data_IF_109762896491
#
_entry.id   IF_109762896491
#
_cell.length_a   1.000
_cell.length_b   1.000
_cell.length_c   1.000
_cell.angle_alpha   90.00
_cell.angle_beta   90.00
_cell.angle_gamma   90.00
#
_symmetry.space_group_name_H-M   'P 1'
#
loop_
_entity.id
_entity.type
_entity.pdbx_description
1 polymer ?
#
# COMPACT_ATOMS: atom_id res chain seq x y z
N UNK A 1 62.57 18.84 -48.29
CA UNK A 1 60.69 19.33 -48.26
C UNK A 1 60.12 17.37 -48.65
N UNK A 2 60.78 16.55 -48.58
CA UNK A 2 59.78 15.32 -48.69
C UNK A 2 60.14 14.50 -46.90
N UNK A 3 61.11 15.09 -46.01
CA UNK A 3 60.84 14.55 -45.00
C UNK A 3 59.50 15.55 -44.31
N UNK A 4 59.15 16.60 -44.36
CA UNK A 4 57.92 17.31 -44.12
C UNK A 4 57.09 17.13 -44.71
N UNK A 5 56.86 16.47 -45.61
CA UNK A 5 55.43 16.52 -45.89
C UNK A 5 55.42 14.65 -45.74
N UNK A 6 56.25 13.47 -45.83
CA UNK A 6 55.84 12.45 -44.91
C UNK A 6 55.48 12.40 -43.74
N UNK A 7 55.88 13.49 -42.99
CA UNK A 7 55.23 14.09 -41.31
C UNK A 7 54.35 14.68 -41.67
N UNK A 8 54.18 15.18 -42.78
CA UNK A 8 52.41 15.93 -42.48
C UNK A 8 51.47 14.40 -42.80
N UNK A 9 52.02 13.71 -43.69
CA UNK A 9 50.89 12.11 -44.30
C UNK A 9 50.80 11.36 -43.15
N UNK A 10 51.41 11.89 -41.80
CA UNK A 10 50.96 10.64 -40.43
C UNK A 10 50.41 11.51 -39.63
N UNK A 11 49.84 12.67 -39.80
CA UNK A 11 49.20 13.45 -38.91
C UNK A 11 47.76 13.66 -39.31
N UNK A 12 47.39 13.22 -40.82
CA UNK A 12 46.40 13.18 -41.52
C UNK A 12 45.50 12.48 -41.11
N UNK A 13 45.67 11.48 -40.56
CA UNK A 13 44.36 10.24 -40.33
C UNK A 13 44.03 11.01 -38.67
N UNK A 14 45.17 11.98 -38.21
CA UNK A 14 44.68 12.41 -36.41
C UNK A 14 44.04 13.60 -36.59
N UNK A 15 43.95 14.03 -37.91
CA UNK A 15 43.21 15.51 -38.04
C UNK A 15 42.03 15.15 -38.80
N UNK A 16 41.74 14.12 -39.73
CA UNK A 16 40.45 13.65 -39.84
C UNK A 16 39.96 12.70 -38.79
N UNK A 17 40.24 11.96 -38.15
CA UNK A 17 39.71 11.64 -36.83
C UNK A 17 39.18 12.84 -35.52
N UNK A 18 39.87 13.94 -35.54
CA UNK A 18 39.80 14.95 -34.96
C UNK A 18 38.27 16.07 -35.08
N UNK A 19 38.36 16.43 -36.66
CA UNK A 19 37.19 16.55 -37.49
C UNK A 19 35.98 15.76 -37.02
N UNK A 20 36.18 14.15 -37.39
CA UNK A 20 34.86 13.98 -37.48
C UNK A 20 34.48 13.43 -36.24
N UNK A 21 35.30 13.58 -34.71
CA UNK A 21 35.07 13.83 -33.04
C UNK A 21 34.44 15.08 -33.46
N UNK A 22 34.66 16.00 -33.69
CA UNK A 22 34.07 17.33 -33.47
C UNK A 22 32.93 17.17 -33.85
N UNK A 23 32.81 16.72 -35.24
CA UNK A 23 31.32 17.05 -36.13
C UNK A 23 30.41 16.08 -35.24
N UNK A 24 30.47 14.57 -34.44
CA UNK A 24 30.38 13.91 -33.47
C UNK A 24 29.32 14.59 -32.80
N UNK A 25 30.30 15.18 -31.83
CA UNK A 25 30.37 15.90 -30.93
C UNK A 25 29.07 17.02 -30.37
N UNK A 26 29.13 17.82 -31.70
CA UNK A 26 28.89 18.98 -32.05
C UNK A 26 26.93 18.47 -32.41
N UNK A 27 26.90 17.30 -33.38
CA UNK A 27 25.10 17.09 -33.74
C UNK A 27 24.70 16.65 -32.40
N UNK A 28 25.72 15.67 -32.16
CA UNK A 28 25.35 14.92 -30.76
C UNK A 28 24.82 15.51 -29.40
N UNK A 29 25.38 16.80 -29.25
CA UNK A 29 25.26 17.83 -28.51
C UNK A 29 23.67 18.63 -28.82
N UNK A 30 24.06 18.79 -29.94
CA UNK A 30 22.32 19.66 -30.78
C UNK A 30 21.58 18.99 -30.82
N UNK A 31 20.90 17.35 -31.17
CA UNK A 31 20.52 16.26 -31.27
C UNK A 31 19.93 16.45 -29.42
N UNK A 32 20.77 16.22 -28.24
CA UNK A 32 20.33 15.55 -27.27
C UNK A 32 19.87 17.15 -26.46
N UNK A 33 20.03 18.10 -26.85
CA UNK A 33 19.70 19.47 -26.63
C UNK A 33 17.73 19.66 -27.09
N UNK A 34 17.85 19.12 -28.43
CA UNK A 34 17.20 19.12 -29.10
C UNK A 34 16.18 17.93 -28.56
N UNK A 35 15.84 17.17 -28.34
CA UNK A 35 15.43 15.56 -27.52
C UNK A 35 14.94 16.22 -25.80
N UNK A 36 16.06 16.71 -25.17
CA UNK A 36 16.11 17.08 -24.21
C UNK A 36 14.65 19.05 -24.13
N UNK A 37 14.60 19.52 -24.92
CA UNK A 37 13.61 20.54 -24.81
C UNK A 37 12.56 20.11 -25.56
N UNK A 38 12.15 18.75 -26.15
CA UNK A 38 10.98 17.96 -26.74
C UNK A 38 10.61 17.24 -25.34
N UNK A 39 11.48 16.92 -24.51
CA UNK A 39 10.60 16.19 -23.48
C UNK A 39 9.88 17.46 -22.38
N UNK A 40 11.13 18.34 -22.13
CA UNK A 40 10.99 19.14 -20.90
C UNK A 40 9.49 19.73 -21.72
N UNK A 41 9.45 20.04 -23.13
CA UNK A 41 8.07 20.59 -23.30
C UNK A 41 6.65 19.55 -23.43
N UNK A 42 6.90 18.71 -23.60
CA UNK A 42 6.08 18.14 -23.43
C UNK A 42 5.42 17.48 -22.35
N UNK A 43 6.51 17.31 -20.88
CA UNK A 43 6.13 16.92 -19.83
C UNK A 43 5.45 18.14 -19.07
N UNK A 44 5.80 18.84 -19.65
CA UNK A 44 5.48 20.45 -18.63
C UNK A 44 4.05 21.03 -19.31
N UNK A 45 3.88 20.55 -20.57
CA UNK A 45 2.97 21.06 -20.90
C UNK A 45 1.28 20.16 -20.62
N UNK A 46 1.44 18.94 -19.21
CA UNK A 46 0.72 18.05 -18.35
C UNK A 46 0.38 19.17 -17.09
N UNK A 47 -0.63 19.70 -17.43
CA UNK A 47 -1.11 20.50 -16.25
C UNK A 47 -0.88 19.51 -14.74
N UNK A 48 -1.21 18.18 -14.64
CA UNK A 48 -0.95 17.70 -13.03
C UNK A 48 0.94 17.66 -12.88
N UNK A 49 1.81 17.53 -13.87
CA UNK A 49 3.18 17.73 -13.55
C UNK A 49 4.21 18.75 -12.89
N UNK A 50 4.49 18.59 -12.17
CA UNK A 50 4.87 19.46 -11.67
C UNK A 50 6.55 20.32 -12.59
N UNK A 51 6.49 21.48 -12.48
CA UNK A 51 7.53 21.84 -13.86
C UNK A 51 9.05 21.49 -13.40
N UNK A 52 9.13 21.41 -12.08
CA UNK A 52 10.43 20.90 -11.13
C UNK A 52 10.75 19.60 -11.93
N UNK A 53 9.69 18.60 -11.75
CA UNK A 53 9.81 17.52 -12.14
C UNK A 53 10.49 16.94 -13.26
N UNK A 54 9.69 18.05 -14.67
CA UNK A 54 9.74 17.75 -15.74
C UNK A 54 11.24 18.34 -16.15
N UNK A 55 11.54 19.53 -15.48
CA UNK A 55 13.04 19.83 -15.67
C UNK A 55 14.33 19.12 -15.33
N UNK A 56 13.78 18.05 -13.78
CA UNK A 56 14.57 17.14 -13.25
C UNK A 56 14.80 16.02 -14.54
N UNK A 57 13.55 15.22 -15.38
CA UNK A 57 13.64 14.26 -16.01
C UNK A 57 14.55 14.38 -17.19
N UNK A 58 14.55 15.67 -17.79
CA UNK A 58 15.01 16.44 -18.87
C UNK A 58 16.17 16.63 -18.83
N UNK A 59 16.63 16.81 -17.84
CA UNK A 59 18.27 16.91 -17.48
C UNK A 59 19.26 15.98 -17.17
N UNK A 60 18.63 14.83 -16.40
CA UNK A 60 18.99 13.37 -16.57
C UNK A 60 18.90 12.53 -18.14
N UNK A 61 18.26 12.97 -18.76
CA UNK A 61 17.87 12.08 -20.07
C UNK A 61 19.14 13.20 -20.98
N UNK A 62 18.78 14.64 -20.90
CA UNK A 62 20.04 15.04 -21.92
C UNK A 62 21.65 14.60 -20.79
N UNK A 63 22.14 14.50 -19.66
CA UNK A 63 23.51 13.85 -19.42
C UNK A 63 23.49 12.59 -19.72
N UNK A 64 22.64 11.45 -19.89
CA UNK A 64 22.72 10.27 -20.41
C UNK A 64 23.42 10.00 -21.74
N UNK A 65 22.30 11.61 -22.87
CA UNK A 65 23.06 11.24 -24.30
C UNK A 65 24.14 11.93 -24.34
N UNK A 66 24.73 13.13 -23.74
CA UNK A 66 25.55 13.24 -23.97
C UNK A 66 26.92 11.95 -22.94
N UNK A 67 26.95 11.56 -22.49
CA UNK A 67 27.57 10.55 -22.15
C UNK A 67 27.74 9.18 -23.10
N UNK A 68 26.42 8.91 -23.90
CA UNK A 68 26.62 8.44 -25.60
C UNK A 68 27.11 8.70 -26.04
N UNK A 69 27.29 10.19 -26.30
CA UNK A 69 27.98 10.87 -27.57
C UNK A 69 29.86 10.95 -27.12
N UNK A 70 29.65 11.01 -26.19
CA UNK A 70 31.28 10.94 -25.23
C UNK A 70 31.85 9.47 -25.38
N UNK A 71 31.56 8.66 -25.28
CA UNK A 71 31.59 7.19 -25.66
C UNK A 71 32.42 7.49 -26.96
N UNK A 72 31.11 7.50 -27.97
CA UNK A 72 31.02 7.27 -29.36
C UNK A 72 32.63 8.18 -30.06
N UNK A 73 32.63 9.30 -29.18
CA UNK A 73 33.80 10.44 -29.68
C UNK A 73 35.30 10.04 -29.08
N UNK A 74 35.35 9.33 -28.28
CA UNK A 74 36.42 8.05 -27.58
C UNK A 74 36.86 7.03 -28.90
N UNK A 75 35.40 6.33 -28.93
CA UNK A 75 36.21 5.22 -29.91
C UNK A 75 36.43 5.93 -31.15
N UNK A 76 35.90 6.95 -31.75
CA UNK A 76 36.83 7.33 -33.11
C UNK A 76 38.64 7.90 -32.73
N UNK A 77 38.89 7.77 -31.95
CA UNK A 77 40.15 7.82 -30.94
C UNK A 77 40.67 6.82 -31.13
N UNK A 78 40.22 5.87 -31.47
CA UNK A 78 40.44 4.13 -30.96
C UNK A 78 40.79 4.17 -29.58
N UNK A 79 40.61 4.87 -29.03
CA UNK A 79 40.37 4.34 -27.19
C UNK A 79 39.35 3.45 -26.93
N UNK A 80 40.09 2.37 -25.98
CA UNK A 80 39.29 1.05 -25.98
C UNK A 80 37.86 1.77 -24.59
N UNK A 81 36.51 1.96 -25.59
CA UNK A 81 35.45 2.42 -24.96
C UNK A 81 35.51 1.71 -23.65
N UNK A 82 36.00 0.39 -23.78
CA UNK A 82 34.99 -0.86 -22.64
C UNK A 82 35.25 -0.89 -21.18
N UNK A 83 36.46 0.14 -20.98
CA UNK A 83 37.11 0.42 -19.40
C UNK A 83 35.54 1.89 -19.05
N UNK A 84 35.31 2.56 -20.03
CA UNK A 84 34.21 3.95 -19.36
C UNK A 84 33.07 2.85 -19.28
N UNK A 85 32.70 2.46 -20.74
CA UNK A 85 31.46 1.52 -20.42
C UNK A 85 31.43 0.74 -19.17
N UNK A 86 32.48 0.36 -18.58
CA UNK A 86 32.69 -1.26 -17.17
C UNK A 86 32.05 0.10 -16.19
N UNK A 87 32.92 1.12 -16.03
CA UNK A 87 32.19 2.47 -15.12
C UNK A 87 31.73 2.89 -14.94
N UNK A 88 30.50 3.50 -16.57
CA UNK A 88 29.26 3.52 -16.59
C UNK A 88 28.64 2.60 -15.92
N UNK A 89 28.68 1.40 -16.24
CA UNK A 89 27.83 0.43 -15.85
C UNK A 89 27.77 0.15 -14.17
N UNK A 90 28.85 0.04 -13.65
CA UNK A 90 29.37 -0.15 -12.46
C UNK A 90 28.40 0.86 -11.48
N UNK A 91 28.52 2.68 -12.21
CA UNK A 91 27.75 3.69 -11.85
C UNK A 91 26.11 3.43 -11.98
N UNK A 92 26.00 2.91 -12.94
CA UNK A 92 24.57 2.48 -13.32
C UNK A 92 23.85 1.67 -11.77
N UNK A 93 24.60 0.15 -12.03
CA UNK A 93 23.99 -0.55 -10.85
C UNK A 93 24.24 0.34 -9.68
N UNK A 94 25.18 1.20 -9.22
CA UNK A 94 25.00 1.66 -7.81
C UNK A 94 24.01 2.60 -7.49
N UNK A 95 23.51 3.31 -8.65
CA UNK A 95 22.35 4.24 -8.65
C UNK A 95 21.15 3.48 -8.78
N UNK A 96 21.16 2.15 -9.41
CA UNK A 96 19.99 1.21 -9.27
C UNK A 96 19.76 0.69 -8.00
N UNK A 97 20.87 -0.32 -7.18
CA UNK A 97 20.80 -0.50 -6.08
C UNK A 97 20.32 0.67 -4.79
N UNK A 98 20.68 1.69 -5.08
CA UNK A 98 20.55 3.39 -4.21
C UNK A 98 19.21 3.52 -4.31
N UNK A 99 18.52 3.16 -5.44
CA UNK A 99 17.03 3.80 -5.99
C UNK A 99 16.27 2.32 -5.93
N UNK A 100 16.46 1.24 -5.42
CA UNK A 100 15.88 -0.10 -5.56
C UNK A 100 14.33 0.03 -4.61
N UNK A 101 14.44 0.86 -3.40
CA UNK A 101 13.40 0.81 -2.84
C UNK A 101 12.44 1.68 -3.05
N UNK A 102 12.84 2.87 -3.97
CA UNK A 102 11.58 4.07 -4.19
C UNK A 102 11.05 2.84 -5.51
N UNK A 103 12.06 2.27 -6.23
CA UNK A 103 11.42 1.95 -8.27
C UNK A 103 10.47 0.23 -7.25
N UNK A 104 10.52 -0.54 -6.13
CA UNK A 104 9.80 -1.02 -5.59
C UNK A 104 8.48 -0.60 -5.29
N UNK A 105 8.32 0.59 -4.25
CA UNK A 105 7.36 1.22 -4.24
C UNK A 105 6.21 1.90 -5.27
N UNK A 106 7.09 2.11 -6.67
CA UNK A 106 6.24 2.75 -7.45
C UNK A 106 5.85 1.52 -8.36
N UNK A 107 6.38 0.22 -8.23
CA UNK A 107 6.13 -0.86 -9.35
C UNK A 107 4.75 -1.61 -8.00
N UNK A 108 4.84 -1.27 -6.51
CA UNK A 108 3.42 -1.85 -5.85
C UNK A 108 2.17 -1.09 -5.95
N UNK A 109 3.01 0.55 -5.84
CA UNK A 109 1.56 1.45 -6.54
C UNK A 109 0.95 1.03 -7.54
N UNK A 110 2.19 0.65 -8.97
CA UNK A 110 0.94 0.10 -9.96
C UNK A 110 -0.15 -0.88 -9.05
N UNK A 111 0.71 -1.58 -9.09
CA UNK A 111 0.23 -3.01 -8.81
C UNK A 111 -1.25 -2.91 -7.89
N UNK A 112 -1.63 -2.01 -6.96
CA UNK A 112 -2.39 -1.69 -5.98
C UNK A 112 -3.51 -1.03 -6.52
N UNK A 113 -2.91 -0.04 -7.70
CA UNK A 113 -4.15 0.47 -9.18
C UNK A 113 -4.60 -0.56 -9.81
N UNK A 114 -3.97 -1.72 -10.34
CA UNK A 114 -4.02 -2.59 -11.56
C UNK A 114 -5.29 -3.03 -10.51
N UNK A 115 -4.80 -4.21 -9.58
CA UNK A 115 -5.41 -5.46 -9.31
C UNK A 115 -6.48 -4.85 -8.19
N UNK A 116 -6.92 -3.83 -7.55
CA UNK A 116 -7.45 -2.92 -6.40
C UNK A 116 -7.73 -4.08 -5.53
N UNK A 117 -6.91 -4.51 -4.54
CA UNK A 117 -7.31 -5.10 -3.44
C UNK A 117 -8.00 -4.67 -2.61
N UNK A 118 -8.26 -3.04 -2.71
CA UNK A 118 -9.01 -2.53 -1.58
C UNK A 118 -8.66 -1.31 -2.72
N UNK A 119 -10.31 0.14 -2.56
CA UNK A 119 -10.43 1.14 -3.46
C UNK A 119 -10.50 2.07 -2.02
N UNK A 120 -10.69 3.20 -2.54
CA UNK A 120 -11.22 4.64 -1.41
C UNK A 120 -12.66 4.19 -0.78
N UNK A 121 -12.75 4.97 0.04
CA UNK A 121 -13.82 4.59 0.99
C UNK A 121 -13.80 3.25 1.83
N UNK A 122 -13.16 2.39 1.27
CA UNK A 122 -13.28 0.71 2.07
C UNK A 122 -12.02 1.04 3.74
N UNK A 123 -12.63 -0.11 4.44
CA UNK A 123 -11.99 0.13 5.84
C UNK A 123 -11.16 -1.32 5.62
N UNK A 124 -10.10 -1.17 6.15
CA UNK A 124 -9.30 -1.67 5.93
C UNK A 124 -8.04 -2.06 6.79
N UNK A 125 -7.74 -3.07 7.04
CA UNK A 125 -6.28 -3.14 7.82
C UNK A 125 -5.33 -3.41 7.05
N UNK A 126 -3.56 -2.96 6.96
CA UNK A 126 -2.92 -3.47 6.32
C UNK A 126 -1.62 -3.30 7.37
N UNK A 127 -1.10 -4.23 7.55
CA UNK A 127 -0.15 -5.16 8.45
C UNK A 127 -0.34 -4.81 9.82
N UNK A 128 -1.49 -4.29 10.44
CA UNK A 128 -1.79 -4.56 11.77
C UNK A 128 -1.97 -2.72 11.57
N UNK A 129 -2.14 -2.19 10.50
CA UNK A 129 -2.68 -0.88 10.88
C UNK A 129 -4.33 -0.38 10.16
N UNK A 130 -5.37 -0.25 11.02
CA UNK A 130 -6.32 -0.18 10.44
C UNK A 130 -7.03 1.20 10.16
N UNK A 131 -7.91 1.38 9.28
CA UNK A 131 -7.89 2.83 8.60
C UNK A 131 -9.22 2.53 7.53
N UNK A 132 -9.98 3.39 6.76
CA UNK A 132 -10.86 4.02 6.16
C UNK A 132 -9.60 4.39 4.99
N UNK A 133 -9.50 4.03 3.72
CA UNK A 133 -9.05 4.62 1.82
C UNK A 133 -8.92 5.97 2.33
N UNK A 134 -8.48 7.36 2.05
CA UNK A 134 -8.73 8.62 1.40
C UNK A 134 -8.71 8.39 0.15
N UNK A 135 -6.68 8.67 0.50
CA UNK A 135 -6.29 8.65 -0.79
C UNK A 135 -5.51 7.18 -1.33
N UNK A 136 -5.15 6.97 -2.66
CA UNK A 136 -4.14 6.16 -3.08
C UNK A 136 -3.58 6.86 -4.45
N UNK A 137 -2.50 6.99 -4.08
CA UNK A 137 -1.45 7.53 -5.29
C UNK A 137 -0.23 6.40 -6.01
N UNK A 138 0.83 6.36 -6.65
CA UNK A 138 2.25 5.85 -6.88
C UNK A 138 2.55 5.49 -6.09
N UNK A 139 3.18 6.13 -4.88
CA UNK A 139 3.66 6.06 -4.18
C UNK A 139 3.24 5.63 -2.23
N UNK A 140 2.03 6.19 -2.16
CA UNK A 140 1.75 6.07 -0.96
C UNK A 140 -0.04 5.68 -1.17
N UNK A 141 -0.42 5.18 0.15
CA UNK A 141 -2.08 4.79 0.08
C UNK A 141 -2.21 5.60 2.08
N UNK A 142 -2.66 6.50 1.81
CA UNK A 142 -3.85 7.42 2.34
C UNK A 142 -4.80 6.71 3.58
N UNK A 143 -5.07 6.42 4.84
CA UNK A 143 -5.78 5.87 5.36
C UNK A 143 -6.28 6.81 6.76
N UNK A 144 -7.75 6.70 7.16
CA UNK A 144 -7.98 7.65 8.19
C UNK A 144 -8.48 6.58 8.90
N UNK A 145 -8.01 6.72 10.07
CA UNK A 145 -9.05 6.17 11.63
C UNK A 145 -9.85 5.81 11.74
N UNK A 146 -10.41 5.55 13.12
CA UNK A 146 -11.67 5.73 13.15
C UNK A 146 -12.27 7.26 13.73
N UNK A 147 -10.85 7.70 14.52
CA UNK A 147 -10.71 9.10 14.93
C UNK A 147 -10.37 10.07 14.31
N UNK A 148 -10.01 9.87 12.84
CA UNK A 148 -9.93 10.80 11.74
C UNK A 148 -8.19 11.16 12.00
N UNK A 149 -7.49 10.52 12.24
CA UNK A 149 -5.58 10.47 12.26
C UNK A 149 -5.55 10.05 10.68
N UNK A 150 -4.53 10.88 10.18
CA UNK A 150 -4.26 10.20 8.89
C UNK A 150 -2.63 9.49 9.19
N UNK A 151 -2.87 8.24 8.52
CA UNK A 151 -1.59 7.38 8.64
C UNK A 151 -1.81 7.23 6.95
N UNK A 152 0.03 7.53 6.58
CA UNK A 152 0.83 7.24 5.36
C UNK A 152 1.14 6.17 5.14
N UNK A 153 0.80 5.14 4.22
CA UNK A 153 1.80 3.76 4.24
C UNK A 153 2.16 3.85 2.93
N UNK A 154 3.63 3.67 2.94
CA UNK A 154 4.38 3.44 1.49
C UNK A 154 3.75 1.98 0.53
N UNK A 155 3.69 2.00 -0.72
CA UNK A 155 2.76 1.17 -1.20
C UNK A 155 4.05 0.01 -1.25
N UNK A 156 5.19 -0.03 -1.42
CA UNK A 156 5.52 -1.09 -1.31
C UNK A 156 5.36 -2.04 0.51
N UNK A 157 5.43 -1.10 1.38
CA UNK A 157 4.97 -1.80 2.40
C UNK A 157 3.60 -2.39 2.44
N UNK A 158 2.65 -1.99 2.02
CA UNK A 158 1.55 -2.00 2.01
C UNK A 158 0.43 -3.41 1.24
N UNK A 159 1.83 -3.72 0.05
CA UNK A 159 1.86 -4.55 -0.95
C UNK A 159 2.02 -5.68 -0.11
N UNK A 160 3.44 -5.42 0.44
CA UNK A 160 4.04 -6.74 0.83
C UNK A 160 3.85 -6.79 2.62
N UNK A 161 2.40 -6.85 2.88
CA UNK A 161 1.95 -6.80 3.88
C UNK A 161 0.60 -7.64 3.64
N UNK A 162 -0.06 -8.35 5.18
CA UNK A 162 -1.27 -8.81 4.85
C UNK A 162 -2.37 -7.53 5.34
N UNK A 163 -3.47 -7.51 3.74
CA UNK A 163 -4.25 -6.93 3.68
C UNK A 163 -5.65 -7.45 4.12
N UNK A 164 -6.09 -7.19 4.89
CA UNK A 164 -7.29 -7.29 5.37
C UNK A 164 -8.71 -6.45 5.34
N UNK A 165 -9.34 -6.57 4.13
CA UNK A 165 -10.54 -5.61 3.59
C UNK A 165 -11.97 -6.01 4.22
N UNK A 166 -11.93 -5.07 5.44
CA UNK A 166 -13.49 -5.05 6.02
C UNK A 166 -14.86 -5.14 5.03
N UNK A 167 -14.36 -4.38 3.96
CA UNK A 167 -15.76 -4.01 2.82
C UNK A 167 -15.69 -4.21 1.37
N UNK A 168 -14.71 -5.53 1.64
CA UNK A 168 -15.32 -6.13 0.25
C UNK A 168 -16.13 -7.30 0.23
N UNK A 169 -16.93 -7.40 0.96
CA UNK A 169 -17.62 -8.11 0.57
C UNK A 169 -19.01 -7.62 1.33
N UNK A 170 -20.05 -8.14 0.51
CA UNK A 170 -21.20 -7.44 1.19
C UNK A 170 -22.04 -7.56 2.42
N UNK A 171 -21.51 -9.03 2.81
CA UNK A 171 -22.17 -8.89 4.26
C UNK A 171 -21.13 -8.83 4.99
N UNK A 172 -21.36 -9.21 6.56
CA UNK A 172 -20.30 -9.17 7.47
C UNK A 172 -20.84 -9.54 8.92
N UNK A 173 -20.26 -10.94 9.77
CA UNK A 173 -20.63 -11.56 10.80
C UNK A 173 -20.51 -10.57 12.18
N UNK A 174 -21.27 -10.08 12.71
CA UNK A 174 -21.14 -9.64 14.11
C UNK A 174 -21.09 -11.10 15.29
N UNK A 175 -19.97 -10.94 15.78
CA UNK A 175 -19.79 -11.92 17.36
C UNK A 175 -19.99 -11.03 18.13
N UNK A 176 -21.12 -11.45 19.27
CA UNK A 176 -21.33 -10.80 20.28
C UNK A 176 -21.46 -11.62 21.64
N UNK A 177 -20.80 -11.18 22.42
CA UNK A 177 -20.59 -12.31 23.97
C UNK A 177 -21.19 -11.60 25.10
N UNK A 178 -22.41 -12.51 25.72
CA UNK A 178 -23.42 -12.30 26.74
C UNK A 178 -23.17 -13.56 27.97
N UNK A 179 -22.78 -12.95 28.64
CA UNK A 179 -22.27 -13.32 30.35
C UNK A 179 -23.15 -13.48 31.33
N UNK A 180 -24.14 -15.10 31.41
CA UNK A 180 -25.38 -15.07 32.70
C UNK A 180 -24.81 -15.80 33.90
N UNK A 181 -25.73 -15.79 34.82
CA UNK A 181 -24.63 -15.97 36.12
C UNK A 181 -25.23 -17.64 35.76
N UNK A 182 -24.64 -18.24 36.50
CA UNK A 182 -24.37 -19.74 36.57
C UNK A 182 -25.73 -20.36 37.18
N UNK A 183 -26.42 -19.70 37.88
CA UNK A 183 -27.98 -20.09 38.16
C UNK A 183 -29.25 -19.91 37.55
N UNK A 184 -28.61 -18.87 36.26
CA UNK A 184 -29.89 -18.83 35.23
C UNK A 184 -29.72 -19.80 33.90
N UNK A 185 -31.17 -19.69 33.49
CA UNK A 185 -31.21 -20.98 32.64
C UNK A 185 -30.90 -20.48 31.23
N UNK A 186 -29.72 -20.82 30.95
CA UNK A 186 -28.89 -20.83 29.36
C UNK A 186 -29.75 -20.85 28.26
N UNK A 187 -30.78 -22.21 28.19
CA UNK A 187 -31.95 -21.99 27.53
C UNK A 187 -32.79 -21.03 27.15
N UNK A 188 -33.52 -20.24 28.71
CA UNK A 188 -34.06 -19.15 28.46
C UNK A 188 -33.54 -17.99 27.81
N UNK A 189 -32.22 -17.54 28.49
CA UNK A 189 -31.03 -16.64 28.06
C UNK A 189 -31.12 -16.91 26.07
N UNK A 190 -30.83 -18.10 25.58
CA UNK A 190 -30.85 -18.21 23.98
C UNK A 190 -32.08 -17.91 23.65
N UNK A 191 -33.38 -18.21 24.22
CA UNK A 191 -34.47 -17.29 23.61
C UNK A 191 -34.63 -16.09 23.41
N UNK A 192 -34.11 -15.75 24.66
CA UNK A 192 -34.19 -14.20 24.55
C UNK A 192 -33.41 -13.75 23.53
N UNK A 193 -31.75 -14.35 23.55
CA UNK A 193 -31.15 -13.20 22.47
C UNK A 193 -31.75 -13.54 21.10
N UNK A 194 -32.34 -14.65 20.73
CA UNK A 194 -33.04 -15.10 19.27
C UNK A 194 -34.02 -14.38 19.14
N UNK A 195 -34.64 -14.01 20.07
CA UNK A 195 -36.01 -12.99 19.82
C UNK A 195 -35.52 -11.75 19.56
N UNK A 196 -34.22 -11.34 19.67
CA UNK A 196 -33.88 -9.91 19.81
C UNK A 196 -33.26 -9.89 18.35
N UNK A 197 -32.52 -10.56 18.10
CA UNK A 197 -32.07 -10.62 16.70
C UNK A 197 -32.84 -11.07 15.84
N UNK A 198 -33.89 -11.82 16.08
CA UNK A 198 -35.36 -12.19 14.76
C UNK A 198 -35.99 -10.61 14.50
N UNK A 199 -35.90 -9.84 15.90
CA UNK A 199 -36.47 -8.75 15.48
C UNK A 199 -35.79 -7.50 14.98
N UNK A 200 -34.68 -7.42 14.90
CA UNK A 200 -33.74 -6.33 14.01
C UNK A 200 -33.61 -6.82 12.91
N UNK A 201 -34.44 -6.01 12.05
CA UNK A 201 -34.64 -6.19 10.23
C UNK A 201 -33.13 -5.84 9.55
N UNK A 202 -32.11 -5.93 10.08
CA UNK A 202 -31.05 -5.64 9.70
C UNK A 202 -29.71 -7.22 9.89
N UNK A 203 -30.08 -7.89 10.51
CA UNK A 203 -30.31 -9.28 10.71
C UNK A 203 -30.84 -9.62 9.74
N UNK A 204 -29.41 -10.95 8.91
CA UNK A 204 -29.68 -11.52 7.91
C UNK A 204 -29.84 -13.03 8.16
N UNK A 205 -31.11 -13.69 7.40
CA UNK A 205 -31.94 -14.98 8.09
C UNK A 205 -30.83 -16.06 7.22
N UNK A 206 -30.36 -15.50 6.46
CA UNK A 206 -29.29 -16.58 5.89
C UNK A 206 -27.69 -16.29 6.04
N UNK A 207 -27.13 -16.54 6.49
CA UNK A 207 -27.00 -17.88 7.03
C UNK A 207 -27.76 -17.38 8.59
N UNK A 208 -28.54 -18.43 9.10
CA UNK A 208 -29.34 -18.70 10.37
C UNK A 208 -28.12 -18.31 11.43
N UNK A 209 -28.90 -17.16 12.22
CA UNK A 209 -28.07 -16.81 13.39
C UNK A 209 -28.27 -17.93 14.28
N UNK A 210 -27.04 -17.67 15.13
CA UNK A 210 -26.33 -18.73 15.73
C UNK A 210 -26.04 -18.19 16.84
N UNK A 211 -26.74 -18.83 18.12
CA UNK A 211 -26.64 -18.72 19.52
C UNK A 211 -26.79 -20.06 20.13
N UNK A 212 -25.10 -20.22 21.12
CA UNK A 212 -25.37 -20.96 22.08
C UNK A 212 -24.39 -20.72 23.22
N UNK A 213 -24.63 -21.74 24.29
CA UNK A 213 -22.88 -21.49 25.16
C UNK A 213 -22.03 -21.74 24.40
N UNK A 214 -20.99 -21.06 24.87
CA UNK A 214 -19.57 -21.30 24.37
C UNK A 214 -18.38 -20.97 25.35
N UNK A 215 -18.22 -20.83 26.13
CA UNK A 215 -17.39 -20.75 27.40
C UNK A 215 -18.59 -21.00 28.69
N UNK A 216 -17.76 -21.05 29.99
CA UNK A 216 -17.88 -21.55 31.26
C UNK A 216 -17.08 -20.85 32.20
N UNK A 217 -17.01 -19.60 32.38
CA UNK A 217 -15.92 -18.58 32.82
C UNK A 217 -15.82 -18.45 34.26
N UNK A 218 -15.13 -17.75 35.18
CA UNK A 218 -14.73 -17.53 36.31
C UNK A 218 -16.13 -17.28 37.07
N UNK A 219 -16.55 -16.52 36.61
CA UNK A 219 -18.18 -16.33 36.94
C UNK A 219 -19.26 -15.93 36.37
N UNK A 220 -19.11 -16.44 34.99
CA UNK A 220 -20.51 -16.04 33.79
C UNK A 220 -20.83 -17.67 33.26
N UNK A 221 -21.27 -17.76 32.62
CA UNK A 221 -21.58 -18.77 31.56
C UNK A 221 -21.92 -18.02 30.30
N UNK A 222 -20.79 -17.93 29.59
CA UNK A 222 -21.03 -17.50 28.18
C UNK A 222 -21.47 -17.61 27.34
N UNK A 223 -22.67 -16.62 26.81
CA UNK A 223 -23.45 -17.39 25.40
C UNK A 223 -22.83 -16.06 24.31
N UNK A 224 -22.35 -16.93 23.09
CA UNK A 224 -22.37 -16.32 21.85
C UNK A 224 -23.27 -16.70 20.70
N UNK A 225 -23.67 -14.78 20.69
CA UNK A 225 -24.27 -14.87 19.76
C UNK A 225 -23.86 -14.91 18.02
N UNK A 226 -23.68 -15.36 17.05
CA UNK A 226 -22.81 -15.20 15.49
C UNK A 226 -24.13 -14.76 14.34
N UNK A 227 -24.34 -13.27 13.93
CA UNK A 227 -25.55 -12.80 13.34
C UNK A 227 -24.35 -12.33 11.84
N UNK A 228 -25.40 -12.21 11.18
CA UNK A 228 -24.90 -11.41 9.56
C UNK A 228 -25.64 -10.52 9.32
N UNK A 229 -25.25 -9.05 9.01
CA UNK A 229 -26.07 -8.15 8.51
C UNK A 229 -24.94 -7.79 7.04
N UNK A 230 -25.60 -6.95 6.67
CA UNK A 230 -24.81 -5.67 5.64
C UNK A 230 -22.81 -4.96 6.55
N UNK A 231 -22.64 -5.20 5.80
CA UNK A 231 -21.01 -4.67 6.35
C UNK A 231 -21.26 -3.04 6.91
N UNK A 232 -22.28 -2.55 6.00
CA UNK A 232 -22.50 -0.94 6.44
C UNK A 232 -23.30 -0.96 7.75
N UNK A 233 -23.85 -1.83 7.71
CA UNK A 233 -24.58 -2.33 9.31
C UNK A 233 -24.09 -2.73 10.43
N UNK A 234 -22.87 -2.83 10.20
CA UNK A 234 -21.98 -3.71 11.45
C UNK A 234 -22.39 -3.31 12.70
N UNK A 235 -21.44 -2.14 12.40
CA UNK A 235 -21.32 -0.88 14.16
C UNK A 235 -22.75 -0.87 14.69
N UNK A 236 -23.37 -0.30 13.97
CA UNK A 236 -24.91 0.34 14.60
C UNK A 236 -25.58 -1.16 15.09
N UNK A 237 -25.45 -2.34 14.68
CA UNK A 237 -26.07 -3.80 14.42
C UNK A 237 -25.36 -3.84 16.18
N UNK A 238 -24.41 -4.03 15.60
CA UNK A 238 -23.29 -4.41 17.07
C UNK A 238 -23.83 -3.88 18.65
N UNK A 239 -23.82 -2.47 18.36
CA UNK A 239 -24.32 -1.42 19.56
C UNK A 239 -25.70 -1.45 20.22
N UNK A 240 -26.42 -1.40 18.99
CA UNK A 240 -28.11 -1.24 19.61
C UNK A 240 -28.43 -3.14 20.05
N UNK A 241 -27.87 -3.91 19.09
CA UNK A 241 -27.98 -5.20 20.08
C UNK A 241 -27.34 -5.51 21.20
N UNK A 242 -26.01 -5.04 21.43
CA UNK A 242 -25.76 -5.70 23.20
C UNK A 242 -26.66 -4.71 23.60
N UNK A 243 -27.26 -3.14 23.48
CA UNK A 243 -28.13 -2.44 24.62
C UNK A 243 -29.60 -3.57 24.68
N UNK A 244 -29.78 -3.87 23.49
CA UNK A 244 -31.23 -4.47 23.51
C UNK A 244 -31.21 -6.16 24.18
N UNK A 245 -30.30 -6.75 24.00
CA UNK A 245 -30.03 -7.95 24.83
C UNK A 245 -30.00 -7.75 26.25
N UNK A 246 -29.43 -6.52 26.76
CA UNK A 246 -29.13 -5.81 28.00
C UNK A 246 -30.51 -6.16 28.60
N UNK A 247 -31.15 -5.13 28.03
CA UNK A 247 -32.50 -4.87 28.42
C UNK A 247 -33.78 -5.88 28.69
N UNK A 248 -33.38 -6.06 27.62
CA UNK A 248 -34.37 -8.13 27.46
C UNK A 248 -33.88 -8.75 28.61
N UNK A 249 -32.48 -8.68 28.94
CA UNK A 249 -32.14 -9.93 30.61
C UNK A 249 -32.98 -9.44 31.68
N UNK A 250 -32.52 -8.07 31.46
CA UNK A 250 -33.21 -7.35 33.05
C UNK A 250 -34.85 -7.44 33.16
N UNK A 251 -35.61 -7.39 32.13
CA UNK A 251 -36.87 -7.48 32.26
C UNK A 251 -37.29 -9.02 32.39
N UNK A 252 -36.40 -10.02 32.10
CA UNK A 252 -37.05 -11.13 32.51
C UNK A 252 -36.34 -12.09 33.17
N UNK A 253 -35.43 -11.45 34.22
CA UNK A 253 -34.91 -11.39 35.34
C UNK A 253 -33.47 -12.43 34.80
N UNK A 254 -33.00 -12.67 33.89
CA UNK A 254 -31.81 -12.95 33.66
C UNK A 254 -30.65 -12.20 34.38
N UNK A 255 -29.93 -12.56 35.24
CA UNK A 255 -29.02 -11.78 35.61
C UNK A 255 -27.71 -11.78 35.09
N UNK A 256 -26.76 -10.38 34.59
CA UNK A 256 -25.63 -10.51 34.28
C UNK A 256 -24.79 -10.03 35.56
N UNK A 257 -24.00 -11.10 35.99
CA UNK A 257 -23.34 -11.50 36.98
C UNK A 257 -21.66 -10.54 37.08
N UNK A 258 -21.41 -10.09 38.18
CA UNK A 258 -20.41 -9.62 38.51
C UNK A 258 -19.37 -10.42 38.94
N UNK A 259 -18.07 -10.05 39.18
CA UNK A 259 -16.91 -10.77 39.36
C UNK A 259 -17.42 -11.36 41.17
N UNK A 260 -17.58 -13.06 40.98
CA UNK A 260 -17.34 -13.33 42.37
C UNK A 260 -15.95 -13.85 42.86
N UNK A 261 -15.98 -13.79 44.22
CA UNK A 261 -15.01 -14.41 45.23
C UNK A 261 -15.67 -15.23 45.86
N UNK A 262 -14.59 -16.54 46.15
CA UNK A 262 -15.72 -17.73 46.57
C UNK A 262 -14.16 -17.65 48.42
N UNK A 263 -15.09 -17.35 49.28
CA UNK A 263 -14.09 -17.14 50.16
C UNK A 263 -13.56 -18.83 50.65
N UNK A 264 -12.61 -19.48 50.75
CA UNK A 264 -13.41 -20.95 51.26
C UNK A 264 -12.32 -21.00 52.83
N UNK A 265 -13.15 -21.01 53.78
CA UNK A 265 -12.24 -21.14 55.17
C UNK A 265 -11.86 -22.86 55.23
N UNK A 266 -10.71 -23.17 54.83
CA UNK A 266 -10.34 -24.25 55.35
C UNK A 266 -10.34 -24.35 56.89
N UNK A 267 -11.01 -25.37 57.35
CA UNK A 267 -10.97 -25.54 58.74
C UNK A 267 -9.29 -26.73 59.07
N UNK A 268 -8.89 -26.49 60.25
CA UNK A 268 -7.60 -26.45 60.55
C UNK A 268 -7.82 -28.32 60.94
#
# INVERSE_FOLDING_TARGET
MEQIVEQGFAYWPMVLNGIKALAVLIIGWMVAGMISRAIRKRINATPEIDPTLGNFVASIIRWALIAVVLIAVLGIFGIEATSLVAMMGAATLAIGLALQGTLSDLAAGFMLVLFRPYKLGQYVDIGGTSGTVKDLNLFITELATVDNVQIIIPNGQAWGSVITNYSHHETRRVDLVFGIDYGDNADTAKEIILAQVNADARVLKDPEPWVRVTNLGDSSVDLTARIWCKADDYWELKFAMTQAVKEAFDAKGISIPYPHQVEIHKQA
#
